data_IF_314055720651
#
_entry.id   IF_314055720651
#
_cell.length_a   1.000
_cell.length_b   1.000
_cell.length_c   1.000
_cell.angle_alpha   90.00
_cell.angle_beta   90.00
_cell.angle_gamma   90.00
#
_symmetry.space_group_name_H-M   'P 1'
#
loop_
_entity.id
_entity.type
_entity.pdbx_description
1 polymer ?
#
# COMPACT_ATOMS: atom_id res chain seq x y z
N UNK A 1 13.48 15.04 11.06
CA UNK A 1 13.82 14.18 9.69
C UNK A 1 12.84 13.07 9.42
N UNK A 2 12.10 13.43 8.41
CA UNK A 2 11.09 12.18 7.61
C UNK A 2 11.91 10.89 7.46
N UNK A 3 11.44 9.88 7.81
CA UNK A 3 12.04 8.45 7.61
C UNK A 3 11.16 8.15 6.12
N UNK A 4 12.27 7.44 4.98
CA UNK A 4 11.50 7.05 4.10
C UNK A 4 11.80 5.76 4.13
N UNK A 5 11.32 4.87 2.99
CA UNK A 5 11.24 3.20 2.80
C UNK A 5 11.12 2.78 1.41
N UNK A 6 12.10 1.73 1.82
CA UNK A 6 11.58 1.03 0.41
C UNK A 6 11.31 -0.43 0.45
N UNK A 7 10.85 -1.27 -0.44
CA UNK A 7 10.44 -2.53 0.29
C UNK A 7 9.66 -3.53 -0.75
N UNK A 8 10.16 -4.69 -1.25
CA UNK A 8 9.85 -5.37 -2.14
C UNK A 8 8.33 -5.87 -2.11
N UNK A 9 7.45 -5.80 -3.32
CA UNK A 9 6.09 -5.88 -3.30
C UNK A 9 5.93 -7.22 -3.86
N UNK A 10 5.69 -8.19 -2.82
CA UNK A 10 5.81 -9.80 -2.86
C UNK A 10 4.47 -10.07 -3.69
N UNK A 11 3.38 -9.55 -3.62
CA UNK A 11 1.93 -9.66 -4.44
C UNK A 11 1.34 -8.17 -4.38
N UNK A 12 1.00 -8.32 -5.86
CA UNK A 12 0.20 -6.60 -6.07
C UNK A 12 -1.08 -7.14 -6.54
N UNK A 13 -1.72 -7.08 -5.30
CA UNK A 13 -3.19 -7.07 -6.05
C UNK A 13 -4.27 -5.90 -6.01
N UNK A 14 -3.74 -4.74 -5.63
CA UNK A 14 -4.27 -3.31 -5.38
C UNK A 14 -4.84 -3.19 -4.34
N UNK A 15 -4.20 -4.29 -3.48
CA UNK A 15 -4.89 -3.95 -1.72
C UNK A 15 -3.88 -2.92 -0.73
N UNK A 16 -3.08 -3.84 -0.85
CA UNK A 16 -1.55 -2.85 -0.19
C UNK A 16 -0.47 -2.70 -0.80
N UNK A 17 -0.16 -1.79 -1.79
CA UNK A 17 -0.66 -0.43 -1.65
C UNK A 17 -2.01 -0.25 -2.53
N UNK A 18 -3.50 0.14 -2.31
CA UNK A 18 -4.42 0.28 -2.68
C UNK A 18 -4.42 1.89 -4.05
N UNK A 19 -3.92 1.85 -5.53
CA UNK A 19 -3.82 2.95 -5.76
C UNK A 19 -5.03 3.58 -6.49
N UNK A 20 -6.29 2.57 -6.11
CA UNK A 20 -7.81 3.10 -6.99
C UNK A 20 -7.97 4.86 -6.20
N UNK A 21 -8.85 4.74 -7.35
CA UNK A 21 -9.84 6.50 -7.10
C UNK A 21 -8.96 7.16 -6.99
N UNK A 22 -7.71 7.45 -7.48
CA UNK A 22 -6.79 8.91 -7.54
C UNK A 22 -6.11 8.81 -6.36
N UNK A 23 -6.17 8.20 -4.81
CA UNK A 23 -5.39 8.01 -3.78
C UNK A 23 -4.78 6.89 -3.60
N UNK A 24 -3.69 6.64 -3.47
CA UNK A 24 -3.00 5.82 -2.96
C UNK A 24 -2.75 5.38 -1.60
N UNK A 25 -3.08 4.34 -1.09
CA UNK A 25 -3.36 4.22 0.83
C UNK A 25 -2.50 2.91 0.62
N UNK A 26 -1.82 3.07 2.06
CA UNK A 26 -1.24 2.05 2.67
C UNK A 26 -2.12 1.56 4.01
N UNK A 27 -3.32 0.97 3.76
CA UNK A 27 -3.81 0.83 5.03
C UNK A 27 -3.54 -0.65 6.19
N UNK A 28 -3.15 -1.75 5.03
CA UNK A 28 -3.11 -3.07 5.80
C UNK A 28 -1.76 -3.44 5.53
N UNK A 29 -0.93 -4.23 5.81
CA UNK A 29 0.63 -5.13 6.06
C UNK A 29 1.73 -4.01 6.30
N UNK A 30 2.44 -4.81 6.12
CA UNK A 30 3.68 -3.61 6.41
C UNK A 30 3.91 -2.92 7.44
N UNK A 31 3.27 -2.84 8.68
CA UNK A 31 3.20 -2.04 10.28
C UNK A 31 4.64 -1.48 10.43
N UNK A 32 5.32 -1.79 10.19
CA UNK A 32 6.75 -1.25 10.63
C UNK A 32 7.27 0.02 9.70
N UNK A 33 6.57 0.12 8.49
CA UNK A 33 6.67 1.09 7.83
C UNK A 33 5.95 2.01 7.78
N UNK A 34 4.07 1.79 7.82
CA UNK A 34 2.98 2.38 8.44
C UNK A 34 3.26 3.28 10.05
N UNK A 35 4.21 2.46 10.76
CA UNK A 35 4.13 3.16 12.44
C UNK A 35 6.06 3.97 12.11
N UNK A 36 6.41 3.84 11.02
CA UNK A 36 7.46 4.46 11.08
C UNK A 36 7.53 5.91 9.84
N UNK A 37 6.65 5.87 8.92
CA UNK A 37 6.47 7.08 8.02
C UNK A 37 5.55 8.45 8.75
N UNK A 38 6.14 9.33 8.14
CA UNK A 38 5.16 10.09 8.46
C UNK A 38 4.81 11.61 7.37
N UNK A 39 3.95 12.09 7.83
CA UNK A 39 3.93 13.20 6.59
C UNK A 39 5.06 13.83 5.73
N UNK A 40 4.94 13.79 4.53
CA UNK A 40 6.07 13.83 3.67
C UNK A 40 7.39 13.00 2.85
N UNK A 41 6.87 12.12 4.49
CA UNK A 41 8.07 10.46 3.89
C UNK A 41 7.76 10.00 2.32
N UNK A 42 8.98 9.36 2.04
CA UNK A 42 8.50 8.71 0.87
C UNK A 42 8.36 6.85 1.23
N UNK A 43 7.63 6.07 0.18
CA UNK A 43 7.43 4.87 0.79
C UNK A 43 7.53 4.52 -0.93
N UNK A 44 8.28 3.47 -1.07
CA UNK A 44 9.04 2.67 -2.32
C UNK A 44 8.31 1.50 -3.13
N UNK A 45 8.12 0.77 -3.55
CA UNK A 45 7.39 -0.75 -4.10
C UNK A 45 8.47 -0.96 -5.02
N UNK A 46 8.96 -2.23 -5.18
CA UNK A 46 9.84 -2.51 -6.17
C UNK A 46 9.36 -4.15 -6.11
N UNK A 47 9.14 -4.27 -7.83
CA UNK A 47 8.86 -6.16 -7.63
C UNK A 47 9.98 -7.16 -6.97
N UNK A 48 9.30 -8.15 -6.90
CA UNK A 48 10.78 -9.08 -6.84
C UNK A 48 12.05 -9.67 -8.00
N UNK A 49 13.10 -10.35 -7.23
CA UNK A 49 13.59 -10.63 -8.41
C UNK A 49 13.74 -11.32 -9.42
N UNK A 50 12.54 -12.38 -10.00
CA UNK A 50 11.69 -12.88 -10.62
C UNK A 50 11.31 -12.16 -11.87
N UNK A 51 10.82 -11.17 -11.32
CA UNK A 51 10.02 -10.27 -11.94
C UNK A 51 10.74 -8.26 -12.15
N UNK A 52 11.98 -8.91 -12.10
CA UNK A 52 13.29 -7.75 -12.66
C UNK A 52 13.65 -6.54 -11.81
N UNK A 53 12.99 -6.77 -10.17
CA UNK A 53 13.29 -5.65 -8.97
C UNK A 53 12.81 -4.12 -9.62
N UNK A 54 12.27 -4.08 -10.66
CA UNK A 54 11.56 -3.14 -11.08
C UNK A 54 10.60 -1.79 -10.26
N UNK A 55 10.96 -0.95 -9.99
CA UNK A 55 9.48 0.39 -9.78
C UNK A 55 8.46 0.00 -9.91
N UNK A 56 7.70 -0.84 -8.58
CA UNK A 56 6.01 -0.29 -8.96
C UNK A 56 5.14 0.39 -8.62
N UNK A 57 5.50 0.63 -7.40
CA UNK A 57 5.40 2.12 -7.06
C UNK A 57 6.47 3.05 -6.67
N UNK A 58 5.82 4.62 -6.33
CA UNK A 58 5.91 4.95 -5.61
C UNK A 58 5.35 6.76 -4.64
N UNK A 59 5.10 6.55 -3.47
CA UNK A 59 4.31 7.98 -3.40
C UNK A 59 5.34 8.34 -1.81
N UNK A 60 4.54 9.71 -2.05
CA UNK A 60 4.91 10.91 -0.74
C UNK A 60 3.50 10.66 0.12
N UNK A 61 3.67 10.38 1.49
CA UNK A 61 2.71 11.19 2.14
C UNK A 61 1.86 12.01 2.17
N UNK A 62 0.98 12.38 2.17
CA UNK A 62 0.36 13.30 2.46
C UNK A 62 -0.52 13.26 3.86
N UNK A 63 -0.97 12.51 4.17
CA UNK A 63 -2.25 12.48 5.51
C UNK A 63 -1.50 11.07 6.13
N UNK A 64 -1.85 11.31 7.63
CA UNK A 64 -1.32 9.94 8.22
C UNK A 64 -2.33 9.86 9.47
N UNK A 65 -3.35 8.94 9.00
CA UNK A 65 -4.40 8.81 10.22
C UNK A 65 -4.99 7.52 10.70
N UNK A 66 -5.36 7.13 11.97
CA UNK A 66 -5.91 6.23 12.56
C UNK A 66 -6.86 5.04 11.25
N UNK A 67 -7.11 3.90 11.96
CA UNK A 67 -8.24 2.94 11.02
C UNK A 67 -9.09 3.77 10.97
N UNK A 68 -9.76 4.04 12.83
CA UNK A 68 -11.03 4.82 12.85
C UNK A 68 -11.31 5.76 11.93
N UNK A 69 -10.51 6.52 12.10
CA UNK A 69 -10.46 7.95 11.02
C UNK A 69 -10.53 7.74 9.97
N UNK A 70 -10.09 6.64 9.12
CA UNK A 70 -9.90 6.05 8.06
C UNK A 70 -11.58 5.77 7.65
N UNK A 71 -11.82 4.83 8.43
CA UNK A 71 -13.24 4.39 8.24
C UNK A 71 -14.27 5.29 8.34
N UNK A 72 -14.36 6.29 9.29
CA UNK A 72 -15.33 7.50 10.01
C UNK A 72 -15.00 8.51 8.42
N UNK A 73 -14.15 8.69 7.70
CA UNK A 73 -13.94 9.31 6.45
C UNK A 73 -14.61 9.13 5.42
N UNK A 74 -15.46 9.97 4.72
CA UNK A 74 -16.34 9.81 3.25
C UNK A 74 -15.87 10.13 2.48
N UNK A 75 -14.37 10.17 2.56
CA UNK A 75 -13.03 10.48 1.01
C UNK A 75 -13.03 8.99 1.08
N UNK A 76 -12.67 8.17 2.18
CA UNK A 76 -12.58 6.50 1.58
C UNK A 76 -13.68 5.44 2.15
N UNK A 77 -14.89 6.13 1.53
CA UNK A 77 -15.87 5.43 1.40
C UNK A 77 -15.90 4.08 -0.14
N UNK A 78 -15.01 4.81 -0.97
CA UNK A 78 -15.06 4.36 -2.27
C UNK A 78 -13.43 3.32 -1.70
N UNK A 79 -12.82 3.30 -0.48
CA UNK A 79 -12.16 1.88 -0.51
C UNK A 79 -12.76 1.32 0.70
N UNK A 80 -13.50 1.36 0.92
CA UNK A 80 -14.49 -0.14 1.30
C UNK A 80 -14.48 -1.37 0.56
N UNK A 81 -14.44 -2.47 1.15
CA UNK A 81 -14.43 -3.51 0.32
C UNK A 81 -16.18 -3.79 -0.30
N UNK A 82 -16.34 -4.31 -1.46
CA UNK A 82 -17.95 -4.39 -1.56
C UNK A 82 -17.76 -5.80 -2.00
N UNK A 83 -17.85 -7.01 -1.90
CA UNK A 83 -17.86 -8.36 -2.47
C UNK A 83 -18.53 -9.02 -3.35
N UNK A 84 -19.47 -8.09 -3.83
CA UNK A 84 -20.45 -8.05 -4.53
C UNK A 84 -20.19 -7.46 -6.11
N UNK A 85 -19.26 -6.52 -6.02
CA UNK A 85 -18.71 -5.36 -6.90
C UNK A 85 -17.91 -5.87 -8.04
N UNK A 86 -17.56 -4.57 -8.11
CA UNK A 86 -16.21 -5.10 -9.47
C UNK A 86 -14.40 -5.61 -8.57
N UNK A 87 -13.98 -5.83 -9.33
CA UNK A 87 -12.59 -6.36 -8.87
C UNK A 87 -11.88 -5.36 -7.99
N UNK A 88 -12.03 -4.03 -8.26
CA UNK A 88 -11.18 -2.89 -8.15
C UNK A 88 -12.15 -2.79 -6.38
N UNK A 89 -13.62 -2.99 -6.55
CA UNK A 89 -14.02 -2.62 -4.94
C UNK A 89 -14.00 -3.65 -4.38
N UNK A 90 -13.56 -5.05 -5.10
CA UNK A 90 -13.71 -6.05 -3.95
C UNK A 90 -12.31 -6.26 -3.14
N UNK A 91 -11.24 -5.28 -3.73
CA UNK A 91 -9.91 -4.94 -2.67
C UNK A 91 -9.94 -3.86 -2.57
N UNK A 92 -10.83 -3.19 -1.78
CA UNK A 92 -10.85 -2.43 -0.40
C UNK A 92 -10.20 -2.32 0.37
N UNK A 93 -9.37 -1.76 0.68
CA UNK A 93 -8.29 -1.68 1.82
C UNK A 93 -8.54 -1.15 3.30
N UNK A 94 -9.68 -0.45 3.28
CA UNK A 94 -10.46 0.48 4.64
C UNK A 94 -11.70 -0.47 5.26
N UNK A 95 -10.81 -1.72 5.70
CA UNK A 95 -11.12 -2.88 6.49
C UNK A 95 -11.12 -2.82 7.89
N UNK A 96 -10.37 -2.01 8.78
CA UNK A 96 -10.39 -2.38 9.83
C UNK A 96 -10.96 -1.06 10.72
N UNK A 97 -11.39 -1.62 11.62
CA UNK A 97 -12.21 -0.36 12.56
C UNK A 97 -12.43 -1.07 13.90
N UNK A 98 -12.86 -0.20 14.95
CA UNK A 98 -13.78 -0.74 16.21
C UNK A 98 -15.46 -0.25 15.92
N UNK A 99 -15.76 -1.29 16.78
CA UNK A 99 -17.57 -1.40 17.20
C UNK A 99 -17.48 -0.18 18.44
N UNK A 100 -19.21 0.29 18.78
CA UNK A 100 -18.80 0.80 19.71
C UNK A 100 -18.27 0.38 21.27
N UNK A 101 -18.07 -0.80 21.44
CA UNK A 101 -17.29 -1.13 22.45
C UNK A 101 -15.71 -1.61 22.60
N UNK A 102 -15.15 -0.65 20.91
CA UNK A 102 -14.15 -0.56 21.35
C UNK A 102 -12.94 -1.58 20.78
N UNK A 103 -13.97 -3.13 20.22
CA UNK A 103 -13.62 -4.11 19.67
C UNK A 103 -13.16 -4.07 18.17
N UNK A 104 -12.18 -4.66 17.80
CA UNK A 104 -11.75 -4.57 15.89
C UNK A 104 -12.72 -5.65 15.68
N UNK A 105 -13.07 -4.73 14.67
CA UNK A 105 -13.87 -4.88 13.20
C UNK A 105 -12.87 -5.57 12.35
N UNK A 106 -13.13 -6.59 11.54
CA UNK A 106 -12.69 -6.76 9.93
C UNK A 106 -13.15 -6.86 9.05
N UNK A 107 -13.29 -6.18 7.86
CA UNK A 107 -14.42 -6.27 7.63
C UNK A 107 -13.96 -7.47 6.25
N UNK A 108 -15.48 -7.99 5.48
CA UNK A 108 -14.94 -9.12 4.65
C UNK A 108 -14.12 -8.63 3.31
N UNK A 109 -12.76 -9.19 3.01
CA UNK A 109 -12.22 -8.64 2.66
C UNK A 109 -11.05 -9.60 2.25
N UNK A 110 -10.42 -9.29 1.25
CA UNK A 110 -9.07 -9.74 1.02
C UNK A 110 -8.05 -10.56 2.03
N UNK A 111 -8.23 -9.80 2.95
CA UNK A 111 -7.62 -10.60 4.04
C UNK A 111 -8.79 -10.85 5.17
N UNK A 112 -9.48 -11.01 5.12
CA UNK A 112 -10.49 -11.67 6.03
C UNK A 112 -10.33 -13.49 5.38
N UNK A 113 -11.20 -14.44 6.48
CA UNK A 113 -11.80 -15.89 5.44
C UNK A 113 -12.44 -15.72 5.00
N UNK A 114 -13.06 -17.02 4.27
CA UNK A 114 -14.27 -16.98 3.59
C UNK A 114 -15.79 -16.49 4.67
N UNK A 115 -16.48 -15.77 3.54
CA UNK A 115 -17.69 -15.35 3.93
C UNK A 115 -17.47 -14.26 5.06
N UNK A 116 -16.38 -13.25 4.84
CA UNK A 116 -16.06 -12.47 6.24
C UNK A 116 -15.92 -12.66 7.66
N UNK A 117 -15.59 -13.74 8.20
CA UNK A 117 -15.04 -14.32 8.81
C UNK A 117 -13.30 -13.75 9.59
N UNK A 118 -13.42 -13.49 10.49
CA UNK A 118 -12.69 -12.70 11.05
C UNK A 118 -11.12 -13.96 11.27
N UNK A 119 -9.91 -12.89 10.48
CA UNK A 119 -8.70 -13.64 10.05
C UNK A 119 -7.82 -13.12 11.25
N UNK A 120 -7.91 -13.60 12.80
CA UNK A 120 -7.01 -13.45 13.40
C UNK A 120 -5.36 -12.91 13.14
N UNK A 121 -4.72 -13.42 11.85
CA UNK A 121 -3.15 -13.76 11.78
C UNK A 121 -3.21 -12.37 11.10
N UNK A 122 -4.49 -11.80 10.55
CA UNK A 122 -3.89 -10.84 9.42
C UNK A 122 -4.38 -9.58 10.21
N UNK A 123 -5.24 -9.39 10.85
CA UNK A 123 -5.84 -8.67 12.33
C UNK A 123 -4.60 -8.06 12.80
N UNK A 124 -4.23 -9.12 13.60
CA UNK A 124 -2.53 -8.83 14.68
C UNK A 124 -1.27 -8.24 14.03
N UNK A 125 -1.25 -8.87 12.54
CA UNK A 125 0.05 -8.35 11.74
C UNK A 125 -0.46 -6.93 11.64
N UNK A 126 -1.97 -6.52 11.17
CA UNK A 126 -1.70 -5.16 10.57
C UNK A 126 -2.47 -4.74 11.45
N UNK A 127 -2.92 -4.53 12.67
CA UNK A 127 -3.08 -3.60 13.34
C UNK A 127 -2.85 -3.65 14.60
N UNK A 128 -1.81 -4.65 15.70
CA UNK A 128 -1.26 -4.94 16.83
C UNK A 128 -0.02 -4.19 17.12
N UNK A 129 1.09 -3.51 16.33
CA UNK A 129 2.18 -2.55 16.56
C UNK A 129 1.74 -1.30 15.91
N UNK A 130 0.35 -0.90 15.16
CA UNK A 130 0.69 0.59 14.63
C UNK A 130 -0.82 0.82 14.36
N UNK A 131 -1.99 1.95 14.08
CA UNK A 131 -3.03 2.13 14.34
C UNK A 131 -2.64 3.47 12.67
N UNK A 132 -1.54 3.73 12.17
CA UNK A 132 -1.80 4.27 11.28
C UNK A 132 -1.87 4.07 9.80
N UNK A 133 -2.75 4.34 8.91
CA UNK A 133 -3.03 4.43 7.61
C UNK A 133 -2.29 5.16 6.80
N UNK A 134 -1.24 5.37 6.03
CA UNK A 134 -0.68 5.80 5.21
C UNK A 134 -1.43 6.12 3.74
N UNK A 135 -1.42 7.43 3.95
CA UNK A 135 -2.65 8.11 2.23
C UNK A 135 -1.42 9.40 1.70
N UNK A 136 -1.96 9.06 0.43
CA UNK A 136 -0.78 10.01 -0.65
C UNK A 136 -1.95 9.87 -1.80
N UNK A 137 -2.09 11.85 -1.94
CA UNK A 137 -2.56 12.47 -3.30
C UNK A 137 -1.10 12.72 -4.02
N UNK A 138 -0.15 12.37 -3.92
CA UNK A 138 1.35 12.63 -4.48
C UNK A 138 1.84 11.21 -4.84
N UNK A 139 1.33 10.43 -6.31
CA UNK A 139 2.11 8.91 -6.21
C UNK A 139 2.14 8.95 -7.73
N UNK A 140 2.85 7.88 -8.14
CA UNK A 140 3.19 7.14 -8.98
C UNK A 140 3.18 5.82 -8.85
N UNK A 141 1.91 4.97 -9.74
CA UNK A 141 1.88 3.67 -9.67
C UNK A 141 2.08 2.93 -10.81
N UNK A 142 2.40 1.57 -11.58
CA UNK A 142 2.90 1.78 -12.48
C UNK A 142 2.34 -0.35 -12.54
N UNK A 143 2.08 -0.85 -11.80
CA UNK A 143 1.46 -2.00 -11.48
C UNK A 143 2.09 -2.71 -12.31
N UNK A 144 1.57 -3.69 -13.30
CA UNK A 144 2.17 -4.49 -14.52
C UNK A 144 3.03 -3.72 -15.13
N UNK A 145 3.03 -2.57 -15.42
CA UNK A 145 4.41 -1.52 -16.26
C UNK A 145 4.89 -1.08 -15.35
N UNK A 146 5.53 -2.22 -14.60
CA UNK A 146 6.58 -1.68 -13.24
C UNK A 146 8.37 -1.16 -14.43
N UNK A 147 8.64 -0.25 -13.89
CA UNK A 147 9.58 0.08 -14.91
C UNK A 147 10.95 0.06 -14.13
N UNK A 148 12.41 0.03 -14.94
CA UNK A 148 13.18 0.19 -14.50
C UNK A 148 13.99 1.36 -14.01
N UNK A 149 14.80 1.82 -12.89
CA UNK A 149 15.46 3.01 -12.30
C UNK A 149 17.00 3.16 -12.82
N UNK A 150 16.99 4.65 -13.28
CA UNK A 150 18.32 4.37 -13.78
C UNK A 150 19.53 4.37 -12.90
N UNK A 151 20.83 3.79 -13.35
CA UNK A 151 21.92 3.57 -12.39
C UNK A 151 21.95 4.28 -11.35
N UNK A 152 22.06 5.46 -11.29
CA UNK A 152 22.21 6.52 -9.75
C UNK A 152 21.15 6.71 -8.96
N UNK A 153 19.92 6.31 -9.30
CA UNK A 153 18.81 6.01 -8.57
C UNK A 153 18.79 4.60 -8.00
N UNK A 154 19.37 3.58 -7.84
CA UNK A 154 19.67 2.11 -7.43
C UNK A 154 19.79 1.81 -5.77
N UNK A 155 20.05 3.40 -5.52
CA UNK A 155 20.31 3.54 -3.49
C UNK A 155 18.74 3.02 -3.27
N UNK A 156 17.85 3.57 -3.99
CA UNK A 156 16.66 3.46 -3.94
C UNK A 156 15.96 1.73 -4.19
N UNK A 157 16.60 0.81 -4.43
CA UNK A 157 16.15 -0.55 -4.42
C UNK A 157 16.49 -0.89 -3.44
N UNK A 158 15.09 -1.82 -3.04
CA UNK A 158 15.53 -3.16 -1.82
C UNK A 158 15.14 -4.51 -2.36
N UNK A 159 15.97 -5.51 -2.41
CA UNK A 159 15.74 -7.17 -2.96
C UNK A 159 15.54 -7.77 -2.03
N UNK A 160 15.82 -7.82 -0.99
CA UNK A 160 15.11 -8.72 -0.15
C UNK A 160 14.04 -8.52 1.15
N UNK A 161 13.35 -9.59 1.91
CA UNK A 161 12.56 -9.70 2.73
C UNK A 161 12.47 -8.82 3.94
N UNK A 162 11.36 -7.96 3.90
CA UNK A 162 11.97 -6.56 5.02
C UNK A 162 11.98 -5.26 4.30
N UNK A 163 11.94 -4.08 5.14
CA UNK A 163 12.44 -3.02 4.29
C UNK A 163 13.32 -2.14 4.34
N UNK A 164 13.60 -1.51 3.37
CA UNK A 164 14.89 -0.65 4.07
C UNK A 164 15.01 1.18 4.04
N UNK A 165 15.30 1.44 4.99
CA UNK A 165 15.65 3.12 5.19
C UNK A 165 16.50 3.77 4.22
N UNK A 166 15.86 4.39 3.75
CA UNK A 166 16.46 5.39 2.58
C UNK A 166 16.51 6.87 3.08
N UNK A 167 17.77 7.28 2.52
CA UNK A 167 17.71 9.15 2.78
C UNK A 167 17.13 10.06 2.26
N UNK A 168 16.50 10.75 2.33
CA UNK A 168 15.50 11.80 1.57
C UNK A 168 15.85 12.22 0.65
N UNK A 169 17.29 12.68 0.65
CA UNK A 169 17.73 13.13 -0.39
C UNK A 169 17.81 12.34 -2.02
N UNK A 170 17.85 11.20 -2.14
CA UNK A 170 17.95 10.00 -3.09
C UNK A 170 16.61 9.90 -3.17
N UNK A 171 15.62 9.95 -1.99
CA UNK A 171 14.33 9.76 -2.36
C UNK A 171 13.60 10.70 -3.50
N UNK A 172 13.61 12.29 -3.28
CA UNK A 172 13.67 13.32 -3.91
C UNK A 172 13.92 13.23 -5.52
N UNK A 173 15.80 12.65 -5.44
CA UNK A 173 16.09 12.39 -6.70
C UNK A 173 15.49 11.73 -7.46
N UNK A 174 15.17 10.71 -7.35
CA UNK A 174 14.34 9.59 -8.12
C UNK A 174 13.09 10.09 -8.12
N UNK A 175 12.29 11.05 -6.86
CA UNK A 175 11.27 11.77 -7.30
C UNK A 175 11.02 12.80 -8.34
N UNK A 176 12.06 13.81 -8.69
CA UNK A 176 12.13 14.38 -9.59
C UNK A 176 12.15 14.11 -10.89
N UNK A 177 13.19 12.77 -10.88
CA UNK A 177 13.26 12.25 -11.80
C UNK A 177 11.78 11.41 -12.68
N UNK A 178 11.14 10.68 -11.26
CA UNK A 178 9.58 10.29 -12.09
C UNK A 178 8.55 11.78 -12.44
N UNK A 179 8.92 12.78 -11.95
CA UNK A 179 8.09 13.94 -12.21
C UNK A 179 8.38 14.34 -13.75
N UNK A 180 9.56 14.10 -13.99
CA UNK A 180 10.03 14.63 -15.73
C UNK A 180 9.48 13.53 -16.45
N UNK A 181 8.87 12.21 -15.95
CA UNK A 181 8.66 11.22 -17.06
C UNK A 181 7.26 10.81 -17.38
N UNK A 182 6.96 11.25 -15.98
CA UNK A 182 5.53 10.31 -15.72
C UNK A 182 4.20 11.82 -14.98
N UNK A 183 2.82 11.49 -15.28
CA UNK A 183 1.94 12.15 -14.80
C UNK A 183 1.62 11.71 -13.24
N UNK A 184 1.69 12.17 -12.35
CA UNK A 184 1.10 11.94 -11.02
C UNK A 184 -0.25 11.61 -10.55
N UNK A 185 -0.45 10.55 -9.46
CA UNK A 185 -1.94 10.17 -9.67
C UNK A 185 -2.95 9.50 -10.63
N UNK A 186 -1.61 8.70 -11.70
CA UNK A 186 -2.63 7.97 -12.37
C UNK A 186 -2.17 6.66 -12.27
N UNK A 187 -2.96 5.86 -13.02
CA UNK A 187 -3.04 4.21 -12.78
C UNK A 187 -2.40 3.75 -14.13
N UNK A 188 -0.59 3.75 -13.89
CA UNK A 188 -0.41 3.87 -15.31
C UNK A 188 0.17 2.76 -15.75
N UNK A 189 -0.51 1.30 -14.79
CA UNK A 189 -1.24 -0.01 -15.21
C UNK A 189 -1.38 -0.74 -13.79
N UNK A 190 -2.70 -1.50 -14.01
CA UNK A 190 -3.46 -2.71 -13.64
C UNK A 190 -2.30 -3.05 -12.47
N UNK A 191 -2.63 -3.44 -10.95
CA UNK A 191 -2.00 -4.63 -9.94
C UNK A 191 -1.64 -5.93 -11.17
N UNK A 192 -0.62 -6.45 -10.73
CA UNK A 192 -0.06 -7.56 -11.53
C UNK A 192 -0.90 -8.91 -11.40
N UNK A 193 -1.47 -9.01 -10.10
CA UNK A 193 -2.40 -9.87 -9.86
C UNK A 193 -3.83 -9.38 -9.85
N UNK A 194 -4.37 -8.87 -11.06
CA UNK A 194 -5.69 -8.51 -11.00
C UNK A 194 -6.53 -9.07 -12.28
N UNK A 195 -6.44 -10.16 -12.11
CA UNK A 195 -7.48 -10.96 -13.13
C UNK A 195 -8.60 -11.74 -12.01
N UNK A 196 -8.42 -12.36 -11.06
CA UNK A 196 -9.59 -12.75 -9.89
C UNK A 196 -9.03 -12.22 -8.72
N UNK A 197 -10.76 -12.22 -7.93
CA UNK A 197 -10.47 -12.27 -6.47
C UNK A 197 -10.03 -13.00 -5.50
N UNK A 198 -8.72 -12.74 -4.94
CA UNK A 198 -8.37 -14.22 -4.10
C UNK A 198 -8.50 -13.58 -2.57
N UNK A 199 -8.48 -14.75 -1.75
CA UNK A 199 -8.40 -14.26 -0.31
C UNK A 199 -6.74 -14.38 0.55
N UNK A 200 -6.11 -13.69 1.41
CA UNK A 200 -4.91 -13.95 1.66
C UNK A 200 -5.10 -14.70 3.40
N UNK A 201 -4.93 -15.96 3.44
CA UNK A 201 -5.17 -16.45 4.80
C UNK A 201 -3.89 -15.89 5.94
N UNK A 202 -3.11 -15.54 5.33
CA UNK A 202 -2.10 -14.65 6.59
C UNK A 202 -0.89 -15.88 6.22
N UNK A 203 -1.13 -16.79 6.22
CA UNK A 203 -0.03 -17.84 6.08
C UNK A 203 0.86 -18.00 4.56
N UNK A 204 1.72 -18.50 4.68
CA UNK A 204 2.94 -17.98 3.87
C UNK A 204 3.48 -19.56 2.49
#
# INVERSE_FOLDING_TARGET
MTKSYSYVVARDYGFAPNPFNGILTLAACKPVIRKGADVGSFVIGFTNKENGNKLLYMMKVSEVCTFDQYWKDSRFLCKRPTMNGSLKSMYGDNIYHHDNDGKWIQEDSHHSLSKGVLNIENLQRDTGSTDHVLISNEFFYFGKNAVDIPKRHLVCLHKHIGQKKIKEKDCIALWKYLCSKYQKNELIGFPRQFSFFERYDGIK
#
